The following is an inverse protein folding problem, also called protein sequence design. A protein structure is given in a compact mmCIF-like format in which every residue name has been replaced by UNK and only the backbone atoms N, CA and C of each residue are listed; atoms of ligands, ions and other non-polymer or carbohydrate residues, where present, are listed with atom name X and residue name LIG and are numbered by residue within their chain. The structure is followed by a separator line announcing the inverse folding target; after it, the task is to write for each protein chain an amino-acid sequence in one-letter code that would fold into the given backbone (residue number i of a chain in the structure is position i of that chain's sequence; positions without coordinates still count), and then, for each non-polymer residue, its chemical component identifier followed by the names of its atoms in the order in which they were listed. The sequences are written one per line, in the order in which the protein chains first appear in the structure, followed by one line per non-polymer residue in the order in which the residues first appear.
data_IF_873086387972
#
_entry.id   IF_873086387972
#
_cell.length_a   1.000
_cell.length_b   1.000
_cell.length_c   1.000
_cell.angle_alpha   90.00
_cell.angle_beta   90.00
_cell.angle_gamma   90.00
#
_symmetry.space_group_name_H-M   'P 1'
#
loop_
_entity.id
_entity.type
_entity.pdbx_description
1 polymer ?
#
# COMPACT_ATOMS: atom_id res chain seq x y z
N UNK A 1 -50.07 6.61 -44.06
CA UNK A 1 -49.70 7.39 -45.13
C UNK A 1 -48.86 8.16 -45.43
N UNK A 2 -47.75 7.80 -45.90
CA UNK A 2 -46.97 8.65 -46.85
C UNK A 2 -46.83 10.33 -46.90
N UNK A 3 -45.47 11.08 -46.40
CA UNK A 3 -44.66 10.55 -47.49
C UNK A 3 -43.61 11.94 -46.94
N UNK A 4 -42.01 11.12 -47.21
CA UNK A 4 -40.72 12.10 -47.57
C UNK A 4 -41.16 12.65 -48.88
N UNK A 5 -40.24 13.37 -49.82
CA UNK A 5 -38.93 13.70 -49.47
C UNK A 5 -37.77 14.68 -49.91
N UNK A 6 -36.99 14.58 -49.46
CA UNK A 6 -36.02 15.58 -50.65
C UNK A 6 -35.20 16.75 -50.43
N UNK A 7 -34.19 17.27 -50.17
CA UNK A 7 -33.16 16.81 -50.34
C UNK A 7 -31.53 17.95 -50.23
N UNK A 8 -30.41 16.86 -50.60
CA UNK A 8 -29.33 17.41 -50.80
C UNK A 8 -28.58 17.70 -49.45
N UNK A 9 -27.26 17.73 -49.49
CA UNK A 9 -26.02 17.37 -49.90
C UNK A 9 -24.60 16.49 -49.61
N UNK A 10 -24.19 15.76 -50.12
CA UNK A 10 -22.60 15.51 -50.07
C UNK A 10 -21.24 15.96 -48.71
N UNK A 11 -20.73 15.35 -47.88
CA UNK A 11 -18.98 15.23 -48.23
C UNK A 11 -18.58 13.80 -47.62
N UNK A 12 -17.97 13.32 -48.33
CA UNK A 12 -17.19 11.89 -47.96
C UNK A 12 -15.86 12.15 -47.01
N UNK A 13 -15.71 11.45 -45.99
CA UNK A 13 -14.63 11.15 -45.42
C UNK A 13 -14.44 9.91 -44.64
N UNK A 14 -14.25 8.97 -44.99
CA UNK A 14 -13.24 7.83 -44.16
C UNK A 14 -12.77 8.00 -43.34
N UNK A 15 -13.00 6.71 -42.28
CA UNK A 15 -11.73 6.42 -41.33
C UNK A 15 -12.20 6.41 -39.64
N UNK A 16 -12.29 5.07 -39.46
CA UNK A 16 -12.08 4.46 -37.92
C UNK A 16 -11.98 2.59 -37.88
N UNK A 17 -10.46 2.28 -38.23
CA UNK A 17 -10.35 1.66 -37.63
C UNK A 17 -8.83 1.76 -36.84
N UNK A 18 -8.79 1.08 -35.57
CA UNK A 18 -7.60 1.00 -34.96
C UNK A 18 -7.09 2.15 -34.24
N UNK A 19 -8.39 1.94 -33.28
CA UNK A 19 -7.27 2.55 -31.55
C UNK A 19 -7.55 2.07 -30.49
N UNK A 20 -6.87 0.40 -30.20
CA UNK A 20 -7.34 -0.34 -29.33
C UNK A 20 -5.98 -0.89 -28.51
N UNK A 21 -4.90 -0.72 -29.32
CA UNK A 21 -3.56 -1.97 -28.74
C UNK A 21 -2.64 -0.55 -28.89
N UNK A 22 -2.29 0.82 -28.56
CA UNK A 22 -1.38 1.66 -28.07
C UNK A 22 -1.45 1.95 -26.12
N UNK A 23 -2.39 1.71 -25.32
CA UNK A 23 -2.27 1.72 -24.07
C UNK A 23 -1.17 0.96 -23.33
N UNK A 24 -0.92 -0.08 -23.74
CA UNK A 24 -0.81 -1.47 -22.76
C UNK A 24 0.81 -1.47 -23.41
N UNK A 25 1.38 -0.64 -23.78
CA UNK A 25 2.92 -1.11 -23.90
C UNK A 25 3.84 0.40 -23.44
N UNK A 26 3.05 0.87 -22.80
CA UNK A 26 3.72 2.46 -21.86
C UNK A 26 3.79 2.32 -20.73
N UNK A 27 3.18 1.48 -20.11
CA UNK A 27 3.16 1.18 -18.54
C UNK A 27 4.37 0.48 -17.57
N UNK A 28 4.84 -0.46 -18.56
CA UNK A 28 5.86 -1.52 -18.05
C UNK A 28 7.15 -1.19 -18.33
N UNK A 29 7.34 0.16 -18.88
CA UNK A 29 8.90 0.49 -18.67
C UNK A 29 9.80 1.36 -17.97
N UNK A 30 8.54 2.04 -17.20
CA UNK A 30 8.86 2.65 -16.17
C UNK A 30 9.12 2.36 -14.53
N UNK A 31 9.00 0.94 -14.54
CA UNK A 31 9.11 0.03 -13.36
C UNK A 31 10.52 -0.63 -13.62
N UNK A 32 10.76 -0.93 -14.25
CA UNK A 32 12.86 -1.65 -14.64
C UNK A 32 13.77 -0.35 -14.51
N UNK A 33 13.10 1.24 -14.83
CA UNK A 33 14.44 1.83 -15.11
C UNK A 33 14.75 2.77 -13.32
N UNK A 34 13.74 2.39 -12.17
CA UNK A 34 13.97 3.00 -11.08
C UNK A 34 14.49 2.05 -10.23
N UNK A 35 14.71 0.41 -10.43
CA UNK A 35 15.88 -0.20 -9.46
C UNK A 35 16.52 -0.15 -9.92
N UNK A 36 17.61 0.50 -11.21
CA UNK A 36 18.79 -0.14 -12.06
C UNK A 36 19.53 1.00 -11.19
N UNK A 37 19.06 2.34 -10.83
CA UNK A 37 20.06 3.06 -10.60
C UNK A 37 20.35 3.46 -8.91
N UNK A 38 20.21 2.55 -7.76
CA UNK A 38 20.52 2.65 -6.54
C UNK A 38 21.25 2.03 -5.82
N UNK A 39 21.90 0.86 -6.54
CA UNK A 39 22.90 -0.04 -6.30
C UNK A 39 24.17 -0.07 -6.95
N UNK A 40 24.78 0.84 -7.38
CA UNK A 40 26.21 1.12 -7.26
C UNK A 40 26.84 2.63 -7.42
N UNK A 41 26.44 3.13 -6.32
CA UNK A 41 27.70 4.14 -5.27
C UNK A 41 27.66 3.65 -4.10
N UNK A 42 29.14 3.22 -4.21
CA UNK A 42 29.95 3.44 -2.91
C UNK A 42 30.53 2.05 -2.66
N UNK A 43 31.30 1.83 -3.39
CA UNK A 43 32.43 1.17 -3.21
C UNK A 43 33.68 1.36 -3.78
N UNK A 44 34.99 1.32 -3.47
CA UNK A 44 35.87 2.36 -3.74
C UNK A 44 36.32 3.36 -4.44
N UNK A 45 37.09 4.11 -3.22
CA UNK A 45 38.73 4.26 -3.36
C UNK A 45 39.67 4.57 -2.27
N UNK A 46 40.30 3.70 -1.95
CA UNK A 46 41.52 3.55 -0.96
C UNK A 46 42.69 3.82 -1.55
N UNK A 47 43.75 4.67 -0.84
CA UNK A 47 44.85 4.55 -1.13
C UNK A 47 45.75 5.73 -1.75
N UNK A 48 46.49 6.74 -1.57
CA UNK A 48 47.74 7.13 -1.41
C UNK A 48 47.68 8.61 -0.62
N UNK A 49 48.66 9.08 0.37
CA UNK A 49 49.84 8.29 0.91
C UNK A 49 50.63 9.52 1.71
N UNK A 50 50.94 9.53 3.31
CA UNK A 50 52.11 9.99 3.75
C UNK A 50 52.09 11.15 4.02
N UNK A 51 53.46 11.59 5.25
CA UNK A 51 52.91 11.55 7.10
C UNK A 51 53.71 13.08 7.29
N UNK A 52 53.26 13.64 8.69
CA UNK A 52 53.95 14.72 9.23
C UNK A 52 53.64 14.03 10.84
N UNK A 53 55.13 13.24 11.78
CA UNK A 53 55.59 13.69 13.08
C UNK A 53 54.38 13.12 14.36
N UNK A 54 55.10 11.95 15.26
CA UNK A 54 54.19 12.04 16.28
C UNK A 54 55.02 13.33 17.29
N UNK A 55 54.53 13.40 18.31
CA UNK A 55 54.69 13.97 19.80
C UNK A 55 53.97 13.07 20.77
N UNK A 56 54.51 12.04 21.90
CA UNK A 56 54.22 11.44 23.12
C UNK A 56 53.82 12.24 24.06
N UNK A 57 53.28 11.85 25.19
CA UNK A 57 52.84 10.91 26.12
C UNK A 57 51.60 11.00 27.02
N UNK A 58 51.52 10.91 27.97
CA UNK A 58 51.30 9.35 28.41
C UNK A 58 50.02 9.00 29.54
N UNK A 59 49.76 7.21 28.74
CA UNK A 59 49.12 6.24 29.57
C UNK A 59 47.84 6.62 30.68
N UNK A 60 47.12 6.18 30.49
CA UNK A 60 46.05 5.52 31.15
C UNK A 60 45.21 4.53 30.62
N UNK A 61 44.98 3.76 30.42
CA UNK A 61 44.29 2.38 30.07
C UNK A 61 42.99 2.46 30.57
N UNK A 62 41.72 2.11 29.98
CA UNK A 62 41.17 1.52 29.89
C UNK A 62 40.62 0.59 28.90
N UNK A 63 40.98 -0.50 28.68
CA UNK A 63 40.54 -1.19 27.51
C UNK A 63 39.03 -1.36 26.89
N UNK A 64 39.27 -1.75 25.85
CA UNK A 64 38.05 -2.11 24.70
C UNK A 64 37.05 -3.04 25.44
N UNK A 65 35.70 -2.28 25.46
CA UNK A 65 34.56 -3.30 25.64
C UNK A 65 33.98 -2.76 24.59
N UNK A 66 33.72 -3.61 23.70
CA UNK A 66 32.86 -3.48 22.56
C UNK A 66 31.33 -3.40 22.57
N UNK A 67 31.01 -1.99 22.24
CA UNK A 67 29.64 -1.23 22.58
C UNK A 67 28.71 -2.11 21.42
N UNK A 68 28.43 -3.03 22.16
CA UNK A 68 26.98 -4.02 22.18
C UNK A 68 26.03 -3.10 22.59
N UNK A 69 25.45 -2.30 21.50
CA UNK A 69 24.10 -1.58 21.82
C UNK A 69 23.07 -2.67 21.90
N UNK A 70 22.33 -2.67 23.07
CA UNK A 70 21.22 -3.29 23.29
C UNK A 70 20.31 -3.22 22.23
N UNK A 71 19.63 -3.76 21.23
CA UNK A 71 19.04 -3.62 20.51
C UNK A 71 17.37 -3.33 21.62
N UNK A 72 16.85 -2.08 20.63
CA UNK A 72 16.04 -1.62 21.23
C UNK A 72 15.08 -2.57 20.98
N UNK A 73 13.66 -2.48 21.82
CA UNK A 73 12.52 -3.71 21.90
C UNK A 73 11.86 -2.89 20.17
N UNK A 74 11.29 -3.78 19.28
CA UNK A 74 10.71 -3.05 18.10
C UNK A 74 9.15 -2.10 18.34
N UNK A 75 9.93 -0.40 17.82
CA UNK A 75 9.06 0.06 17.90
C UNK A 75 9.58 1.22 18.86
N UNK A 76 10.98 1.51 19.16
CA UNK A 76 11.46 2.26 19.98
C UNK A 76 12.58 2.59 19.37
N UNK A 77 13.00 3.69 19.02
CA UNK A 77 13.83 5.25 18.68
C UNK A 77 15.10 4.33 18.72
N UNK A 78 15.98 3.94 18.20
CA UNK A 78 17.90 3.54 18.52
C UNK A 78 18.13 3.92 19.24
N UNK A 79 18.89 3.87 20.41
CA UNK A 79 19.67 4.34 21.41
C UNK A 79 20.90 5.16 21.09
N UNK A 80 20.87 5.51 20.13
CA UNK A 80 22.17 6.38 19.71
C UNK A 80 21.17 7.62 18.86
N UNK A 81 20.39 7.75 18.74
CA UNK A 81 19.08 8.73 18.38
C UNK A 81 18.63 9.30 19.72
N UNK A 82 18.58 8.67 20.15
CA UNK A 82 17.50 8.30 21.78
C UNK A 82 18.52 9.99 22.47
N UNK A 83 20.06 8.92 22.20
CA UNK A 83 20.99 10.36 23.37
C UNK A 83 21.04 11.42 22.66
N UNK A 84 21.51 11.51 21.42
CA UNK A 84 21.29 12.29 20.40
C UNK A 84 20.44 13.90 20.74
N UNK A 85 19.24 13.46 20.30
CA UNK A 85 17.91 13.98 20.95
C UNK A 85 17.77 14.60 22.53
N UNK A 86 17.96 13.62 23.54
CA UNK A 86 18.35 13.99 24.90
C UNK A 86 19.56 14.93 25.42
N UNK A 87 20.60 15.01 24.63
CA UNK A 87 21.45 15.48 25.36
C UNK A 87 21.34 17.35 24.83
N UNK A 88 20.35 16.45 23.48
CA UNK A 88 20.34 18.50 22.77
C UNK A 88 19.16 19.41 23.96
N UNK A 89 18.19 18.33 24.08
CA UNK A 89 17.13 19.22 24.45
C UNK A 89 17.62 19.03 26.46
N UNK A 90 18.42 18.15 27.19
CA UNK A 90 18.75 18.46 28.47
C UNK A 90 19.91 19.39 28.47
N UNK A 91 20.15 20.46 27.79
CA UNK A 91 21.16 21.42 27.61
C UNK A 91 20.36 22.84 27.70
N UNK A 92 18.56 22.44 27.05
CA UNK A 92 17.80 24.32 26.66
C UNK A 92 17.78 24.60 28.42
N UNK A 93 17.83 26.03 27.96
CA UNK A 93 17.99 26.72 29.16
C UNK A 93 16.82 26.77 29.32
N UNK A 94 16.23 27.80 30.59
CA UNK A 94 14.65 28.08 30.78
C UNK A 94 14.50 29.47 30.43
N UNK A 95 13.08 29.41 29.78
CA UNK A 95 12.82 30.72 28.93
C UNK A 95 10.98 31.08 29.35
N UNK A 96 11.09 32.11 29.74
CA UNK A 96 9.48 32.49 30.43
C UNK A 96 8.51 32.26 29.22
N UNK A 97 7.55 31.29 30.31
CA UNK A 97 6.10 30.78 29.27
C UNK A 97 6.59 29.63 29.21
N UNK A 98 7.84 28.74 29.01
CA UNK A 98 7.94 27.54 28.45
C UNK A 98 7.56 26.29 29.91
N UNK A 99 7.21 25.03 29.32
CA UNK A 99 6.65 24.58 30.48
C UNK A 99 8.08 23.35 30.43
N UNK A 100 8.07 22.96 32.02
CA UNK A 100 8.84 21.94 32.12
C UNK A 100 8.46 20.84 33.36
N UNK A 101 8.77 19.80 32.57
CA UNK A 101 7.90 18.54 33.95
C UNK A 101 8.77 17.90 35.02
N UNK A 102 8.33 17.74 36.11
CA UNK A 102 9.34 16.82 37.36
C UNK A 102 9.24 15.21 37.03
N UNK A 103 10.63 14.90 37.03
CA UNK A 103 10.98 13.90 37.13
C UNK A 103 11.83 12.90 38.37
N UNK A 104 11.57 11.95 38.65
CA UNK A 104 12.44 11.27 39.83
C UNK A 104 13.70 11.27 39.09
N UNK A 105 14.73 11.95 40.11
CA UNK A 105 15.96 12.45 39.75
C UNK A 105 16.91 10.63 39.43
N UNK A 106 16.82 9.59 40.08
CA UNK A 106 17.30 8.23 40.05
C UNK A 106 16.47 7.29 38.63
N UNK A 107 15.32 8.28 38.23
CA UNK A 107 15.03 7.83 36.87
C UNK A 107 16.22 8.09 35.50
N UNK A 108 16.20 9.90 36.33
CA UNK A 108 16.84 10.17 35.11
C UNK A 108 18.23 10.20 34.76
N UNK A 109 18.63 9.55 35.78
CA UNK A 109 20.51 9.43 36.22
C UNK A 109 20.18 8.13 35.39
N UNK A 110 19.31 7.15 35.77
CA UNK A 110 19.28 5.52 34.86
C UNK A 110 19.21 6.03 33.44
N UNK A 111 18.39 6.25 32.75
CA UNK A 111 18.05 7.05 31.97
C UNK A 111 19.78 7.27 31.18
N UNK A 112 20.44 8.49 31.50
CA UNK A 112 21.54 8.60 30.94
C UNK A 112 22.17 7.98 31.10
N UNK A 113 22.51 7.03 32.03
CA UNK A 113 23.33 5.64 31.90
C UNK A 113 23.62 4.53 30.82
N UNK A 114 21.83 4.53 30.78
CA UNK A 114 21.16 3.07 29.77
C UNK A 114 21.50 4.38 27.78
N UNK A 115 21.40 5.61 27.66
CA UNK A 115 21.77 5.66 26.67
C UNK A 115 23.24 6.13 26.25
N UNK A 116 23.94 6.09 27.48
CA UNK A 116 25.36 6.50 27.67
C UNK A 116 25.72 8.31 27.61
N UNK A 117 25.01 8.79 27.73
CA UNK A 117 24.68 10.15 28.25
C UNK A 117 25.49 10.43 29.95
N UNK A 118 26.75 11.26 30.23
CA UNK A 118 27.04 11.43 31.55
C UNK A 118 26.11 12.16 32.23
N UNK A 119 26.30 11.08 33.28
CA UNK A 119 25.32 11.13 34.67
C UNK A 119 26.19 12.35 35.37
N UNK A 120 25.38 13.25 36.71
CA UNK A 120 25.93 14.40 37.65
C UNK A 120 25.88 13.24 38.70
N UNK A 121 25.14 12.41 39.38
CA UNK A 121 25.10 11.91 40.72
C UNK A 121 25.87 10.39 40.36
N UNK A 122 25.87 9.44 41.35
CA UNK A 122 26.89 8.60 41.47
C UNK A 122 25.33 7.52 41.80
N UNK A 123 24.98 7.22 41.26
CA UNK A 123 24.30 5.81 41.62
C UNK A 123 25.31 4.63 40.91
N UNK A 124 24.68 3.40 41.68
CA UNK A 124 25.69 1.85 41.90
C UNK A 124 25.11 1.05 40.58
N UNK A 125 23.99 1.25 39.80
CA UNK A 125 23.43 0.56 38.74
C UNK A 125 23.56 0.44 37.43
N UNK A 126 23.70 -0.62 36.86
CA UNK A 126 24.55 -0.80 35.44
C UNK A 126 23.88 -0.14 34.45
N UNK A 127 23.91 -0.16 33.23
CA UNK A 127 23.21 0.05 31.74
C UNK A 127 21.93 -0.26 31.80
N UNK A 128 20.98 -0.76 32.28
CA UNK A 128 19.95 -1.46 32.17
C UNK A 128 18.77 -0.26 32.02
N UNK A 129 17.98 -0.51 31.24
CA UNK A 129 16.35 0.21 30.71
C UNK A 129 15.98 0.72 31.86
N UNK A 130 15.54 2.44 31.86
CA UNK A 130 15.19 2.51 33.17
C UNK A 130 13.52 2.34 33.57
N UNK A 131 13.16 1.79 32.68
CA UNK A 131 11.22 1.61 32.17
C UNK A 131 10.42 2.35 32.51
N UNK A 132 9.20 2.35 33.11
CA UNK A 132 8.72 3.72 33.01
C UNK A 132 8.91 5.05 33.10
N UNK A 133 8.57 6.45 33.23
CA UNK A 133 8.76 7.31 33.92
C UNK A 133 8.31 7.51 35.17
N UNK A 134 8.91 7.37 36.00
CA UNK A 134 8.20 8.15 37.40
C UNK A 134 8.24 9.46 37.84
N UNK A 135 7.29 10.10 38.11
CA UNK A 135 6.98 11.61 38.83
C UNK A 135 6.83 11.46 40.17
N UNK A 136 7.26 12.61 40.88
CA UNK A 136 6.62 12.67 42.20
C UNK A 136 7.10 14.00 42.74
N UNK A 137 6.21 14.61 43.67
CA UNK A 137 6.66 16.41 43.96
C UNK A 137 6.82 16.05 45.36
N UNK A 138 8.11 15.50 45.75
CA UNK A 138 8.60 15.58 47.09
C UNK A 138 9.94 16.67 47.04
N UNK A 139 10.89 15.87 47.86
CA UNK A 139 12.22 17.52 48.75
C UNK A 139 12.39 17.56 47.20
N UNK A 140 13.19 18.92 46.86
CA UNK A 140 14.08 19.43 45.54
C UNK A 140 15.06 18.62 45.37
N UNK A 141 15.62 17.78 45.88
CA UNK A 141 16.89 17.14 45.61
C UNK A 141 16.36 15.84 45.43
N UNK A 142 14.99 15.26 45.30
CA UNK A 142 15.25 13.94 45.07
C UNK A 142 14.05 13.75 42.98
N UNK A 143 14.30 14.97 42.63
CA UNK A 143 13.83 14.84 41.68
C UNK A 143 14.29 16.21 40.90
N UNK A 144 14.18 16.27 39.03
CA UNK A 144 14.74 16.61 38.21
C UNK A 144 14.00 17.64 37.36
N UNK A 145 14.33 18.66 36.50
CA UNK A 145 13.12 19.15 35.52
C UNK A 145 13.47 19.07 34.38
N UNK A 146 12.75 18.42 33.37
CA UNK A 146 13.10 18.39 31.84
C UNK A 146 12.23 19.25 31.16
N UNK A 147 12.67 19.77 30.28
CA UNK A 147 11.94 20.36 29.06
C UNK A 147 11.00 19.85 28.59
N UNK A 148 9.64 20.51 28.29
CA UNK A 148 8.56 19.69 27.83
C UNK A 148 8.68 18.68 26.31
N UNK A 149 9.53 19.28 25.45
CA UNK A 149 9.91 18.54 24.45
C UNK A 149 10.56 17.35 24.76
N UNK A 150 11.45 17.16 26.02
CA UNK A 150 12.14 15.84 26.03
C UNK A 150 11.12 15.05 27.12
N UNK A 151 10.54 15.50 27.37
CA UNK A 151 8.93 15.07 28.32
C UNK A 151 8.59 14.65 27.57
N UNK A 152 8.08 14.90 26.30
CA UNK A 152 7.06 14.55 25.06
C UNK A 152 8.18 13.02 24.49
N UNK A 153 9.32 13.36 24.02
CA UNK A 153 10.14 12.03 23.32
C UNK A 153 10.25 11.10 24.16
N UNK A 154 10.46 11.41 25.92
CA UNK A 154 10.44 10.15 27.24
C UNK A 154 9.57 10.19 27.09
N UNK A 155 8.39 10.04 27.23
CA UNK A 155 6.99 9.35 27.42
C UNK A 155 6.86 8.98 26.35
N UNK A 156 6.63 8.64 25.17
CA UNK A 156 6.57 8.20 23.78
C UNK A 156 7.79 6.81 24.00
N UNK A 157 8.72 6.87 24.38
CA UNK A 157 9.81 5.54 24.30
C UNK A 157 9.57 5.11 25.94
N UNK A 158 9.31 5.52 26.59
CA UNK A 158 9.30 4.69 28.38
C UNK A 158 7.94 4.89 28.58
N UNK A 159 7.38 5.62 28.24
CA UNK A 159 5.75 5.32 28.94
C UNK A 159 5.80 6.06 30.32
N UNK A 160 4.76 6.14 31.14
CA UNK A 160 4.67 6.63 32.26
C UNK A 160 4.37 5.81 33.36
N UNK A 161 4.52 5.55 34.46
CA UNK A 161 4.18 4.70 35.53
C UNK A 161 2.71 4.40 35.73
N UNK A 162 2.22 3.52 36.09
CA UNK A 162 0.95 3.44 36.15
C UNK A 162 0.38 4.13 37.87
N UNK A 163 -0.47 5.34 37.63
CA UNK A 163 -1.22 5.77 38.24
C UNK A 163 -0.17 7.35 38.96
N UNK A 164 0.75 7.36 38.13
CA UNK A 164 1.74 8.28 38.05
C UNK A 164 0.45 9.28 37.21
N UNK A 165 1.21 10.71 37.48
CA UNK A 165 0.72 12.18 36.25
C UNK A 165 1.70 12.59 35.93
N UNK A 166 2.01 13.36 34.92
CA UNK A 166 2.72 14.48 34.48
C UNK A 166 2.69 15.71 35.48
N UNK A 167 3.15 16.30 35.86
CA UNK A 167 3.60 17.16 36.73
C UNK A 167 4.28 18.35 36.23
N UNK A 168 3.52 19.07 35.77
CA UNK A 168 3.75 20.64 34.75
C UNK A 168 4.44 21.38 35.53
N UNK A 169 5.46 22.41 35.40
CA UNK A 169 5.64 23.47 35.71
C UNK A 169 5.75 24.51 35.05
N UNK A 170 6.36 25.91 35.46
CA UNK A 170 6.27 27.36 34.28
C UNK A 170 7.47 27.96 34.34
N UNK A 171 7.96 28.30 33.68
CA UNK A 171 9.38 29.59 33.39
C UNK A 171 8.09 30.71 34.08
N UNK A 172 9.17 31.25 35.22
CA UNK A 172 8.49 32.72 35.39
C UNK A 172 9.85 33.55 35.39
N UNK A 173 10.13 34.88 34.35
CA UNK A 173 10.86 35.88 35.28
C UNK A 173 11.18 36.91 35.83
N UNK A 174 11.51 36.17 37.42
CA UNK A 174 12.25 36.75 38.16
C UNK A 174 12.88 37.89 38.03
N UNK A 175 13.22 38.61 38.98
CA UNK A 175 13.94 39.93 39.00
C UNK A 175 15.15 39.82 38.81
N UNK A 176 16.29 38.59 39.29
CA UNK A 176 16.92 37.55 38.81
C UNK A 176 17.09 37.02 37.65
N UNK A 177 16.22 37.17 37.30
CA UNK A 177 15.98 36.35 35.38
C UNK A 177 15.01 35.02 35.25
N UNK A 178 14.81 34.44 33.99
CA UNK A 178 14.33 33.31 33.86
C UNK A 178 14.19 32.20 34.98
N UNK A 179 13.34 31.65 35.54
CA UNK A 179 13.39 30.04 36.88
C UNK A 179 11.99 29.46 36.46
N UNK A 180 12.60 28.45 36.77
CA UNK A 180 11.20 27.19 36.86
C UNK A 180 10.58 27.57 38.10
N UNK A 181 9.41 27.83 38.05
CA UNK A 181 8.14 28.40 39.53
C UNK A 181 7.63 26.87 39.54
N UNK A 182 8.89 26.79 41.12
CA UNK A 182 8.12 25.08 41.70
C UNK A 182 6.73 25.66 42.48
N UNK A 183 6.56 26.54 43.15
CA UNK A 183 5.37 27.11 43.78
C UNK A 183 4.64 27.43 43.06
N UNK A 184 3.40 27.16 43.52
CA UNK A 184 2.22 28.47 43.22
C UNK A 184 1.92 29.36 44.50
N UNK A 185 1.69 30.38 44.28
CA UNK A 185 1.64 31.68 45.41
C UNK A 185 0.14 31.56 45.45
N UNK A 186 -0.39 31.46 47.33
CA UNK A 186 -1.40 31.34 47.80
C UNK A 186 -2.05 32.40 47.82
N UNK A 187 -2.99 33.19 47.33
CA UNK A 187 -4.38 33.99 47.63
C UNK A 187 -5.16 33.86 47.99
N UNK A 188 -6.09 34.42 48.72
CA UNK A 188 -6.56 35.13 49.51
C UNK A 188 -8.08 35.57 48.78
N UNK A 189 -9.02 35.19 48.37
CA UNK A 189 -9.82 35.83 47.53
C UNK A 189 -11.16 35.85 47.84
N UNK A 190 -11.85 36.88 47.71
CA UNK A 190 -13.18 37.44 48.14
C UNK A 190 -13.86 38.42 46.97
N UNK A 191 -15.45 38.62 47.46
CA UNK A 191 -16.24 39.92 47.14
C UNK A 191 -15.89 40.71 48.02
N UNK A 192 -15.59 41.87 46.59
CA UNK A 192 -15.21 43.55 47.50
C UNK A 192 -16.21 43.66 48.69
N UNK A 193 -17.50 43.14 48.71
CA UNK A 193 -18.60 43.80 49.70
C UNK A 193 -18.19 42.90 50.95
N UNK A 194 -17.42 41.87 51.63
CA UNK A 194 -17.11 40.82 51.89
C UNK A 194 -16.09 41.16 53.31
N UNK A 195 -16.11 40.75 54.77
CA UNK A 195 -15.34 40.76 55.30
C UNK A 195 -13.79 40.75 55.38
N UNK A 196 -12.98 41.13 55.40
CA UNK A 196 -11.50 40.54 55.08
C UNK A 196 -11.02 39.13 55.52
N UNK A 197 -11.89 38.91 56.76
CA UNK A 197 -11.84 37.25 57.12
C UNK A 197 -13.04 36.35 56.77
N UNK A 198 -13.98 37.26 55.52
CA UNK A 198 -14.43 36.00 54.80
C UNK A 198 -13.97 36.02 53.72
N UNK A 199 -12.94 35.05 52.99
CA UNK A 199 -12.45 34.50 51.84
C UNK A 199 -11.94 32.95 51.76
N UNK A 200 -11.67 32.92 50.36
CA UNK A 200 -11.42 31.67 50.14
C UNK A 200 -9.79 31.38 50.10
N UNK A 201 -8.82 30.30 50.01
CA UNK A 201 -7.79 29.85 49.87
C UNK A 201 -7.50 29.72 48.37
N UNK A 202 -6.59 30.19 47.77
CA UNK A 202 -6.97 29.63 46.29
C UNK A 202 -5.20 29.55 45.76
N UNK A 203 -4.58 28.56 45.02
CA UNK A 203 -3.34 28.80 44.34
C UNK A 203 -3.70 29.36 43.05
N UNK A 204 -2.77 29.94 42.67
CA UNK A 204 -2.25 30.45 40.94
C UNK A 204 -0.52 30.38 40.98
N UNK A 205 -0.45 30.12 39.67
CA UNK A 205 0.91 30.45 39.37
C UNK A 205 1.01 32.10 39.18
N UNK A 206 1.96 32.61 39.53
CA UNK A 206 2.72 34.01 38.77
C UNK A 206 2.67 34.41 37.55
N UNK A 207 2.55 33.38 36.23
CA UNK A 207 2.06 33.27 35.27
C UNK A 207 0.60 33.24 34.58
N UNK A 208 -0.33 33.25 36.00
CA UNK A 208 -1.64 32.96 35.74
C UNK A 208 -2.48 34.66 34.92
N UNK A 209 -3.35 34.31 33.85
CA UNK A 209 -3.61 35.70 33.54
C UNK A 209 -4.67 35.66 34.82
N UNK A 210 -4.98 37.75 34.77
CA UNK A 210 -5.70 38.10 35.64
C UNK A 210 -7.31 37.39 35.55
N UNK A 211 -7.95 37.59 34.14
CA UNK A 211 -9.09 37.00 33.46
C UNK A 211 -8.95 35.66 34.05
N UNK A 212 -8.45 34.64 34.39
CA UNK A 212 -8.71 32.98 35.03
C UNK A 212 -9.15 32.93 36.26
N UNK A 213 -7.89 33.95 36.92
CA UNK A 213 -7.86 34.62 38.32
C UNK A 213 -9.51 34.76 38.83
N UNK A 214 -10.29 36.08 37.97
CA UNK A 214 -11.36 36.68 38.03
C UNK A 214 -12.58 35.34 37.88
N UNK A 215 -12.37 34.70 36.58
CA UNK A 215 -13.34 33.45 36.33
C UNK A 215 -13.24 32.28 37.38
N UNK A 216 -12.39 31.91 37.80
CA UNK A 216 -12.48 31.27 39.18
C UNK A 216 -13.00 31.97 40.40
N UNK A 217 -13.18 33.17 40.74
CA UNK A 217 -13.26 33.67 41.81
C UNK A 217 -14.86 33.85 41.47
N UNK A 218 -15.32 33.91 40.36
CA UNK A 218 -16.83 34.04 39.66
C UNK A 218 -17.67 32.37 40.10
N UNK A 219 -16.53 31.43 39.72
CA UNK A 219 -17.24 30.20 40.21
C UNK A 219 -17.03 30.00 41.31
N UNK A 220 -16.35 30.32 42.60
CA UNK A 220 -16.31 30.19 44.22
C UNK A 220 -17.97 30.79 44.47
N UNK A 221 -17.92 32.45 44.04
CA UNK A 221 -19.36 33.15 44.52
C UNK A 221 -20.38 32.66 43.55
N UNK A 222 -20.20 31.30 42.74
CA UNK A 222 -21.49 31.62 41.71
C UNK A 222 -21.93 32.63 41.26
N UNK A 223 -21.21 33.94 40.51
CA UNK A 223 -21.67 34.53 39.76
C UNK A 223 -22.15 34.42 38.31
N UNK A 224 -23.24 34.87 38.17
CA UNK A 224 -23.42 34.61 36.95
C UNK A 224 -23.04 35.00 36.00
N UNK A 225 -23.06 34.20 34.53
CA UNK A 225 -21.69 34.33 33.17
C UNK A 225 -22.06 36.15 32.72
N UNK A 226 -23.58 36.42 32.58
CA UNK A 226 -24.00 37.93 31.94
C UNK A 226 -23.83 38.95 32.82
N UNK A 227 -23.23 38.43 34.68
CA UNK A 227 -23.05 39.84 35.50
C UNK A 227 -21.59 40.59 34.96
N UNK A 228 -21.00 41.49 35.14
CA UNK A 228 -20.12 42.03 35.03
C UNK A 228 -19.09 42.14 36.03
N UNK A 229 -17.98 42.03 36.10
CA UNK A 229 -17.26 42.01 37.46
C UNK A 229 -15.75 42.67 36.83
N UNK A 230 -15.24 42.75 37.86
CA UNK A 230 -13.93 43.69 38.04
C UNK A 230 -12.58 42.79 38.98
N UNK A 231 -11.30 42.77 39.41
CA UNK A 231 -10.66 42.77 40.54
C UNK A 231 -9.70 43.43 40.97
N UNK A 232 -10.06 43.78 42.38
CA UNK A 232 -8.77 44.47 43.08
C UNK A 232 -7.81 43.49 43.97
N UNK A 233 -6.92 43.97 43.68
CA UNK A 233 -5.00 43.57 44.34
C UNK A 233 -4.62 44.37 45.43
N UNK A 234 -4.39 43.48 46.66
CA UNK A 234 -2.83 43.90 46.80
C UNK A 234 -2.19 42.92 47.57
N UNK A 235 -0.66 42.86 48.03
CA UNK A 235 -0.22 42.29 48.31
C UNK A 235 -0.02 42.40 50.20
N UNK A 236 0.53 41.30 50.86
CA UNK A 236 0.74 41.68 52.43
C UNK A 236 1.03 43.42 52.52
N UNK A 237 2.06 43.69 51.91
CA UNK A 237 3.57 44.03 51.92
C UNK A 237 2.41 45.82 51.70
N UNK A 238 1.14 45.80 50.68
CA UNK A 238 0.74 47.10 50.13
C UNK A 238 -0.74 47.72 51.19
N UNK A 239 -0.19 48.75 51.44
CA UNK A 239 -1.77 49.33 52.07
C UNK A 239 -2.67 49.95 51.02
N UNK A 240 -2.51 50.35 49.82
CA UNK A 240 -3.56 50.33 49.00
C UNK A 240 -3.86 48.99 47.75
N UNK A 241 -5.42 49.30 47.66
CA UNK A 241 -5.86 48.58 46.23
C UNK A 241 -5.40 48.77 45.02
N UNK A 242 -4.78 48.15 44.43
CA UNK A 242 -4.70 47.93 42.90
C UNK A 242 -5.75 47.41 42.22
N UNK A 243 -6.47 48.70 41.19
CA UNK A 243 -7.45 47.87 40.35
C UNK A 243 -7.10 46.99 38.97
N UNK A 244 -7.23 46.29 38.51
CA UNK A 244 -6.56 45.10 37.48
C UNK A 244 -7.47 45.23 36.52
N UNK A 245 -7.66 46.04 35.30
CA UNK A 245 -8.63 45.89 34.25
C UNK A 245 -8.16 45.04 33.12
N UNK A 246 -6.56 44.74 32.83
CA UNK A 246 -6.59 44.03 31.91
C UNK A 246 -5.90 42.73 31.99
N UNK A 247 -7.20 41.76 31.67
CA UNK A 247 -7.49 40.39 32.22
C UNK A 247 -6.43 39.56 31.43
N UNK A 248 -5.23 39.76 30.36
CA UNK A 248 -4.34 39.35 29.91
C UNK A 248 -3.37 39.50 30.22
N UNK A 249 -2.89 39.84 30.73
CA UNK A 249 -1.91 40.31 31.88
C UNK A 249 -1.65 39.36 32.77
N UNK A 250 -0.58 38.90 33.23
CA UNK A 250 -0.16 37.72 34.16
C UNK A 250 -0.11 38.77 35.76
N UNK A 251 -0.42 38.04 36.84
CA UNK A 251 -0.77 38.26 37.95
C UNK A 251 0.46 38.53 38.63
N UNK A 252 1.78 37.78 38.24
CA UNK A 252 2.80 38.41 38.49
C UNK A 252 3.68 39.50 38.04
N UNK A 253 3.44 39.74 37.09
CA UNK A 253 4.09 41.06 36.30
C UNK A 253 2.98 42.09 36.71
N UNK A 254 1.84 42.12 37.45
CA UNK A 254 0.64 43.20 37.58
C UNK A 254 1.11 43.33 38.83
N UNK A 255 1.79 42.88 39.92
CA UNK A 255 1.88 42.87 41.46
C UNK A 255 4.00 42.49 41.70
N UNK A 256 4.40 42.34 40.74
CA UNK A 256 5.67 42.52 40.82
C UNK A 256 6.41 41.34 41.66
N UNK A 257 5.52 40.36 41.25
CA UNK A 257 5.65 38.73 42.33
C UNK A 257 7.36 38.35 42.22
N UNK A 258 7.60 38.63 43.53
CA UNK A 258 9.23 38.15 43.10
C UNK A 258 10.15 36.88 43.95
N UNK A 259 8.53 36.40 44.41
CA UNK A 259 8.67 35.50 45.69
C UNK A 259 7.59 34.80 45.97
N UNK A 260 7.82 32.72 45.81
CA UNK A 260 6.59 32.06 46.20
C UNK A 260 5.64 32.41 47.64
N UNK A 261 6.76 32.90 48.75
CA UNK A 261 6.27 33.57 49.97
C UNK A 261 5.03 34.45 49.66
N UNK A 262 4.45 35.64 48.74
CA UNK A 262 4.00 36.28 48.61
C UNK A 262 2.33 36.11 48.94
N UNK A 263 1.61 36.41 49.26
CA UNK A 263 0.45 36.02 49.52
C UNK A 263 -0.95 36.93 49.37
N UNK A 264 -1.40 37.34 47.68
CA UNK A 264 -2.32 38.45 47.80
C UNK A 264 -3.38 37.97 48.07
N UNK A 265 -3.93 39.35 48.26
CA UNK A 265 -5.47 39.55 49.01
C UNK A 265 -5.97 40.09 47.48
N UNK A 266 -7.20 39.08 46.70
CA UNK A 266 -7.65 39.70 45.67
C UNK A 266 -9.42 39.64 46.11
N UNK A 267 -9.70 40.66 45.94
CA UNK A 267 -11.29 41.42 45.74
C UNK A 267 -11.88 41.29 44.63
N UNK A 268 -13.23 40.58 44.73
CA UNK A 268 -13.72 40.68 43.23
C UNK A 268 -15.56 41.60 43.25
N UNK A 269 -15.51 42.77 42.51
CA UNK A 269 -16.07 43.69 42.64
C UNK A 269 -17.52 43.33 41.43
N UNK A 270 -18.37 43.09 41.82
CA UNK A 270 -20.30 43.24 41.10
C UNK A 270 -19.99 44.05 40.76
N UNK A 271 -20.41 44.83 39.18
CA UNK A 271 -20.99 45.51 38.47
C UNK A 271 -22.70 45.83 38.95
N UNK A 272 -23.24 46.83 39.28
CA UNK A 272 -24.93 46.97 39.65
C UNK A 272 -25.27 47.45 38.34
N UNK A 273 -26.42 46.81 38.77
CA UNK A 273 -27.69 46.90 37.54
C UNK A 273 -27.80 48.65 36.27
N UNK A 274 -27.39 49.29 37.01
CA UNK A 274 -26.96 50.63 35.89
C UNK A 274 -25.17 50.85 35.14
N UNK A 275 -24.41 49.60 35.13
CA UNK A 275 -23.28 49.17 34.79
C UNK A 275 -22.07 50.63 35.34
N UNK A 276 -23.09 50.75 36.76
CA UNK A 276 -22.23 51.67 37.64
C UNK A 276 -21.05 50.68 38.76
N UNK A 277 -19.92 51.02 39.23
CA UNK A 277 -19.10 50.47 39.88
C UNK A 277 -19.25 51.53 41.13
N UNK A 278 -19.26 50.61 42.31
CA UNK A 278 -20.30 51.20 43.71
C UNK A 278 -19.82 50.37 45.09
N UNK A 279 -18.86 49.57 44.81
CA UNK A 279 -18.83 48.40 45.66
C UNK A 279 -16.74 48.38 45.63
N UNK A 280 -16.26 49.18 45.27
CA UNK A 280 -14.87 49.02 45.72
C UNK A 280 -14.61 48.70 46.94
N UNK A 281 -13.56 47.75 47.31
CA UNK A 281 -12.89 47.74 48.63
C UNK A 281 -12.66 48.98 49.61
N UNK A 282 -13.09 48.67 50.58
CA UNK A 282 -12.72 49.86 51.96
C UNK A 282 -11.19 50.19 51.37
N UNK A 283 -11.15 51.64 51.31
CA UNK A 283 -9.88 52.58 51.02
C UNK A 283 -9.30 52.30 49.72
N UNK A 284 -9.72 51.76 49.13
CA UNK A 284 -9.90 52.24 47.62
C UNK A 284 -10.52 53.30 46.63
N UNK A 285 -9.88 53.84 45.82
CA UNK A 285 -10.57 55.21 45.22
C UNK A 285 -11.39 54.39 44.32
N UNK A 286 -13.03 55.29 44.49
CA UNK A 286 -13.86 54.96 43.33
C UNK A 286 -13.64 55.12 42.05
N UNK A 287 -13.40 53.90 40.76
CA UNK A 287 -12.94 54.50 39.20
C UNK A 287 -14.20 53.37 38.67
N UNK A 288 -14.45 54.99 37.82
CA UNK A 288 -15.42 53.55 36.97
C UNK A 288 -14.96 53.23 35.19
N UNK A 289 -14.21 52.33 35.41
CA UNK A 289 -13.23 52.00 34.26
C UNK A 289 -13.76 50.18 34.10
N UNK A 290 -14.31 50.20 33.23
CA UNK A 290 -14.25 48.38 32.91
C UNK A 290 -13.62 47.27 32.54
N UNK A 291 -13.14 46.01 33.03
CA UNK A 291 -12.15 45.67 32.16
C UNK A 291 -11.86 45.36 31.21
N UNK A 292 -11.09 45.11 30.25
CA UNK A 292 -10.48 44.88 29.28
C UNK A 292 -10.27 42.77 28.93
N UNK A 293 -10.44 42.09 27.92
CA UNK A 293 -10.11 40.94 27.41
C UNK A 293 -11.17 39.68 27.85
N UNK A 294 -10.98 38.35 27.63
CA UNK A 294 -11.64 37.68 28.31
C UNK A 294 -11.52 37.21 29.59
N UNK A 295 -12.71 36.32 29.89
CA UNK A 295 -12.61 35.27 31.27
C UNK A 295 -11.90 34.21 30.51
N UNK A 296 -10.83 33.52 31.13
CA UNK A 296 -10.35 32.51 31.32
C UNK A 296 -10.74 31.63 31.95
N UNK A 297 -11.62 30.47 31.06
CA UNK A 297 -11.86 29.17 32.07
C UNK A 297 -10.84 27.69 32.25
N UNK A 298 -10.27 27.98 31.63
CA UNK A 298 -8.76 27.23 32.02
C UNK A 298 -7.92 27.83 32.09
N UNK A 299 -6.75 27.18 33.26
CA UNK A 299 -5.64 27.97 33.99
C UNK A 299 -4.77 27.38 32.76
N UNK A 300 -3.14 28.34 32.97
CA UNK A 300 -2.24 28.08 32.32
C UNK A 300 -1.76 26.38 31.95
N UNK A 301 -1.85 25.70 33.14
CA UNK A 301 -0.98 24.23 32.90
C UNK A 301 -2.46 23.26 32.15
N UNK A 302 -3.43 23.63 31.62
CA UNK A 302 -4.59 22.63 31.11
C UNK A 302 -4.23 23.19 29.87
N UNK A 303 -3.97 21.26 29.34
CA UNK A 303 -3.17 21.34 27.37
C UNK A 303 -4.63 20.96 27.25
N UNK A 304 -4.98 21.97 26.63
CA UNK A 304 -5.98 22.24 25.17
C UNK A 304 -5.45 21.56 24.35
N UNK A 305 -4.35 21.31 23.85
CA UNK A 305 -3.55 20.82 22.50
C UNK A 305 -3.94 19.35 22.71
N UNK A 306 -3.63 18.51 23.10
CA UNK A 306 -3.58 17.08 23.76
C UNK A 306 -5.13 16.57 23.43
N UNK A 307 -5.98 17.50 23.60
CA UNK A 307 -7.58 16.73 23.23
C UNK A 307 -7.65 17.23 21.25
N UNK A 308 -7.08 17.67 21.07
CA UNK A 308 -6.79 18.41 19.57
C UNK A 308 -6.01 17.40 18.48
N UNK A 309 -5.02 16.86 19.20
CA UNK A 309 -3.94 15.82 19.40
C UNK A 309 -4.21 15.01 18.94
N UNK A 310 -5.22 14.45 19.62
CA UNK A 310 -6.20 12.88 19.92
C UNK A 310 -6.89 12.87 18.92
N UNK A 311 -7.68 13.92 18.48
CA UNK A 311 -8.85 13.87 17.69
C UNK A 311 -8.18 13.93 15.85
N UNK A 312 -7.12 14.64 16.02
CA UNK A 312 -5.91 14.37 14.70
C UNK A 312 -5.86 13.21 14.31
N UNK A 313 -5.50 12.42 15.56
CA UNK A 313 -5.16 11.17 15.55
C UNK A 313 -6.27 10.17 15.05
N UNK A 314 -7.27 10.15 15.68
CA UNK A 314 -8.15 9.73 15.41
C UNK A 314 -9.09 9.73 13.53
N UNK A 315 -9.27 11.35 13.75
CA UNK A 315 -9.59 11.03 12.24
C UNK A 315 -8.44 10.59 11.07
N UNK A 316 -6.82 10.71 11.56
CA UNK A 316 -6.33 9.93 10.49
C UNK A 316 -6.22 8.54 10.32
N UNK A 317 -7.13 7.74 11.68
CA UNK A 317 -6.84 6.27 11.39
C UNK A 317 -8.21 6.27 11.06
N UNK A 318 -8.98 6.97 11.11
CA UNK A 318 -10.57 6.58 10.50
C UNK A 318 -10.55 6.75 8.91
N UNK A 319 -9.94 8.10 8.60
CA UNK A 319 -9.53 8.17 7.08
C UNK A 319 -8.80 6.98 6.53
N UNK A 320 -7.73 5.83 6.73
CA UNK A 320 -6.44 5.07 6.48
C UNK A 320 -7.07 3.69 6.51
N UNK A 321 -8.29 3.41 7.54
CA UNK A 321 -9.11 2.33 7.93
C UNK A 321 -9.70 2.81 6.75
N UNK A 322 -10.92 3.62 6.56
CA UNK A 322 -11.86 3.62 5.12
C UNK A 322 -11.15 3.28 3.83
N UNK A 323 -9.95 3.94 3.66
CA UNK A 323 -9.62 3.70 2.54
C UNK A 323 -8.69 2.47 2.35
N UNK A 324 -8.40 2.14 3.09
CA UNK A 324 -7.90 0.17 3.16
C UNK A 324 -9.34 -0.63 2.74
N UNK A 325 -10.11 -0.63 3.68
CA UNK A 325 -11.35 -1.40 3.63
C UNK A 325 -12.05 -1.26 2.24
N UNK A 326 -12.14 0.21 1.60
CA UNK A 326 -12.80 0.32 0.48
C UNK A 326 -11.70 -0.30 -0.60
N UNK A 327 -10.06 0.07 -0.42
CA UNK A 327 -9.72 -0.73 -1.78
C UNK A 327 -9.55 -2.51 -1.04
N UNK A 328 -9.91 -3.26 0.01
CA UNK A 328 -10.20 -4.62 -0.25
C UNK A 328 -11.45 -4.99 -0.58
N UNK A 329 -12.75 -4.35 -0.38
CA UNK A 329 -13.92 -4.81 -1.20
C UNK A 329 -13.71 -4.98 -2.70
N UNK A 330 -12.86 -3.25 -3.13
CA UNK A 330 -12.76 -3.82 -4.78
C UNK A 330 -12.09 -4.26 -5.60
N UNK A 331 -10.85 -4.81 -4.54
CA UNK A 331 -10.42 -5.76 -4.69
C UNK A 331 -10.92 -7.53 -4.88
N UNK A 332 -11.38 -7.61 -3.85
CA UNK A 332 -12.38 -8.52 -3.38
C UNK A 332 -13.15 -8.80 -4.64
N UNK A 333 -13.96 -8.05 -4.79
CA UNK A 333 -15.29 -7.32 -6.42
C UNK A 333 -14.50 -7.76 -7.34
N UNK A 334 -13.11 -7.45 -7.89
CA UNK A 334 -12.18 -7.54 -8.94
C UNK A 334 -11.84 -9.02 -8.92
N UNK A 335 -11.58 -9.46 -7.91
CA UNK A 335 -11.00 -11.08 -8.09
C UNK A 335 -11.82 -12.16 -8.26
N UNK A 336 -13.51 -11.99 -7.35
CA UNK A 336 -14.46 -12.44 -7.84
C UNK A 336 -14.77 -12.65 -9.37
N UNK A 337 -15.09 -11.19 -10.08
CA UNK A 337 -15.57 -10.86 -11.56
C UNK A 337 -14.15 -12.13 -12.31
N UNK A 338 -12.81 -11.96 -11.88
CA UNK A 338 -11.97 -12.53 -12.56
C UNK A 338 -12.44 -13.74 -12.88
N UNK A 339 -12.68 -14.71 -11.40
CA UNK A 339 -12.64 -16.27 -11.54
C UNK A 339 -13.95 -16.44 -12.32
N UNK A 340 -15.14 -15.62 -11.96
CA UNK A 340 -15.87 -15.93 -13.02
C UNK A 340 -15.99 -15.97 -14.50
N UNK A 341 -15.01 -14.92 -14.85
CA UNK A 341 -14.63 -15.17 -16.36
C UNK A 341 -13.92 -16.15 -16.71
N UNK A 342 -12.97 -16.52 -15.74
CA UNK A 342 -12.26 -17.88 -16.03
C UNK A 342 -13.17 -18.89 -16.05
N UNK A 343 -13.91 -19.33 -14.86
CA UNK A 343 -14.61 -19.98 -14.67
C UNK A 343 -15.97 -20.75 -16.15
N UNK A 344 -16.42 -19.83 -16.77
CA UNK A 344 -16.99 -19.43 -17.93
C UNK A 344 -16.49 -19.64 -19.22
N UNK A 345 -15.25 -18.79 -19.32
CA UNK A 345 -14.50 -19.55 -20.91
C UNK A 345 -13.90 -21.17 -20.53
N UNK A 346 -13.65 -21.72 -19.15
CA UNK A 346 -13.14 -23.14 -19.16
C UNK A 346 -14.43 -24.06 -18.89
N UNK A 347 -15.58 -23.57 -18.78
CA UNK A 347 -16.68 -24.09 -19.24
C UNK A 347 -17.32 -24.26 -20.86
N UNK A 348 -17.29 -23.18 -21.25
CA UNK A 348 -16.99 -22.92 -22.83
C UNK A 348 -16.03 -23.80 -23.81
N UNK A 349 -15.05 -24.13 -23.11
CA UNK A 349 -13.74 -24.91 -23.67
C UNK A 349 -14.15 -26.04 -23.56
N UNK A 350 -14.66 -26.77 -22.47
CA UNK A 350 -15.19 -28.08 -21.85
C UNK A 350 -16.27 -28.51 -22.97
N UNK A 351 -17.27 -27.65 -23.22
CA UNK A 351 -17.78 -27.85 -24.53
C UNK A 351 -17.71 -28.03 -25.49
N UNK A 352 -16.94 -27.00 -26.31
CA UNK A 352 -16.24 -27.55 -27.06
C UNK A 352 -15.09 -28.95 -27.84
N UNK A 353 -14.87 -28.87 -26.80
CA UNK A 353 -13.95 -30.18 -26.63
C UNK A 353 -14.67 -31.23 -26.50
N UNK A 354 -16.26 -31.50 -26.10
CA UNK A 354 -17.09 -32.53 -26.24
C UNK A 354 -17.50 -32.48 -27.23
N UNK A 355 -18.04 -31.15 -28.20
CA UNK A 355 -18.35 -31.27 -29.30
C UNK A 355 -17.01 -31.95 -30.96
N UNK A 356 -15.75 -31.44 -30.38
CA UNK A 356 -15.21 -32.00 -30.81
C UNK A 356 -14.61 -33.64 -31.11
N UNK A 357 -15.07 -33.89 -29.95
CA UNK A 357 -14.61 -35.44 -29.24
C UNK A 357 -15.85 -36.56 -30.39
N UNK A 358 -16.84 -35.66 -30.22
CA UNK A 358 -18.29 -36.23 -31.16
C UNK A 358 -18.02 -36.65 -32.71
N UNK A 359 -17.37 -35.47 -33.25
CA UNK A 359 -17.49 -35.69 -34.82
C UNK A 359 -15.75 -35.83 -34.61
N UNK A 360 -14.90 -36.13 -34.16
CA UNK A 360 -13.91 -37.36 -34.41
C UNK A 360 -14.69 -38.69 -34.22
N UNK A 361 -15.24 -39.16 -33.23
CA UNK A 361 -15.73 -40.59 -33.60
C UNK A 361 -16.91 -40.69 -34.62
N UNK A 362 -17.79 -39.49 -34.79
CA UNK A 362 -18.10 -39.65 -36.07
C UNK A 362 -17.72 -40.12 -37.77
N UNK A 363 -16.61 -39.73 -37.36
CA UNK A 363 -15.65 -39.08 -38.62
C UNK A 363 -14.47 -40.68 -38.53
N UNK A 364 -13.96 -41.33 -37.66
CA UNK A 364 -13.61 -42.74 -37.01
C UNK A 364 -14.33 -43.54 -38.00
N UNK A 365 -16.06 -43.76 -37.36
CA UNK A 365 -16.81 -44.74 -37.93
C UNK A 365 -17.16 -44.76 -39.03
N UNK A 366 -17.13 -43.22 -39.80
CA UNK A 366 -17.38 -43.50 -41.40
C UNK A 366 -16.25 -43.76 -42.10
N UNK A 367 -15.10 -44.00 -41.70
CA UNK A 367 -13.50 -43.98 -42.04
C UNK A 367 -13.46 -46.26 -42.22
N UNK A 368 -13.78 -46.07 -41.22
CA UNK A 368 -14.10 -47.45 -41.16
C UNK A 368 -15.11 -48.09 -41.74
N UNK A 369 -16.08 -48.15 -42.18
CA UNK A 369 -17.04 -47.99 -43.28
C UNK A 369 -16.93 -47.71 -44.56
N UNK A 370 -16.38 -46.79 -44.67
CA UNK A 370 -15.35 -46.69 -45.93
C UNK A 370 -14.31 -47.43 -46.41
N UNK A 371 -13.13 -47.94 -45.36
CA UNK A 371 -12.52 -48.93 -45.46
C UNK A 371 -13.10 -50.41 -45.98
N UNK A 372 -14.03 -50.57 -45.26
CA UNK A 372 -14.78 -52.22 -45.89
C UNK A 372 -15.50 -52.43 -46.72
N UNK A 373 -16.18 -50.83 -47.23
CA UNK A 373 -16.71 -51.30 -48.95
C UNK A 373 -15.30 -50.82 -49.56
N UNK A 374 -14.02 -49.99 -49.39
CA UNK A 374 -13.14 -50.73 -50.47
C UNK A 374 -12.91 -51.99 -50.56
N UNK A 375 -12.61 -52.45 -49.48
CA UNK A 375 -11.73 -53.85 -49.27
C UNK A 375 -12.83 -54.85 -50.11
N UNK A 376 -14.40 -54.42 -50.53
CA UNK A 376 -15.38 -55.16 -50.26
C UNK A 376 -15.35 -54.73 -52.45
N UNK A 377 -14.85 -54.11 -52.66
CA UNK A 377 -14.85 -53.14 -54.35
C UNK A 377 -13.22 -53.91 -54.88
N UNK A 378 -12.13 -54.03 -54.12
CA UNK A 378 -11.48 -54.57 -54.29
C UNK A 378 -11.98 -55.91 -54.71
N UNK A 379 -12.22 -56.88 -53.93
CA UNK A 379 -12.60 -58.25 -53.83
C UNK A 379 -13.52 -58.43 -54.93
N UNK A 380 -14.29 -57.49 -55.28
CA UNK A 380 -15.04 -57.81 -57.12
C UNK A 380 -14.30 -57.41 -57.88
N UNK A 381 -13.34 -56.33 -58.11
CA UNK A 381 -12.54 -55.95 -58.95
C UNK A 381 -12.02 -57.38 -59.53
N UNK A 382 -11.63 -57.95 -58.25
CA UNK A 382 -10.24 -59.25 -58.31
C UNK A 382 -11.38 -60.12 -58.65
N UNK A 383 -12.30 -60.61 -58.81
CA UNK A 383 -12.99 -61.15 -58.65
C UNK A 383 -13.46 -61.28 -60.79
N UNK A 384 -14.00 -60.40 -61.19
CA UNK A 384 -13.85 -59.34 -62.61
C UNK A 384 -12.86 -60.10 -63.67
N UNK A 385 -11.56 -59.27 -62.63
CA UNK A 385 -10.38 -59.55 -63.38
C UNK A 385 -10.26 -60.92 -63.53
N UNK A 386 -10.75 -62.13 -62.48
CA UNK A 386 -10.10 -63.56 -62.56
C UNK A 386 -11.19 -63.52 -63.83
N UNK A 387 -12.63 -63.62 -63.83
CA UNK A 387 -13.24 -63.76 -65.47
C UNK A 387 -12.95 -63.81 -66.19
N UNK A 388 -12.28 -62.19 -66.38
CA UNK A 388 -12.10 -61.96 -67.72
C UNK A 388 -10.27 -62.52 -68.06
N UNK A 389 -9.94 -62.61 -67.67
CA UNK A 389 -8.65 -63.81 -68.04
C UNK A 389 -9.15 -65.09 -68.38
N UNK A 390 -10.34 -65.54 -67.29
CA UNK A 390 -10.69 -67.19 -67.99
C UNK A 390 -11.38 -66.83 -69.24
N UNK A 391 -12.24 -65.82 -69.60
CA UNK A 391 -12.56 -65.93 -70.70
C UNK A 391 -11.49 -65.54 -72.01
N UNK A 392 -10.50 -64.30 -71.51
CA UNK A 392 -9.59 -65.14 -72.73
C UNK A 392 -9.11 -65.76 -73.07
N UNK A 393 -8.36 -66.62 -72.31
CA UNK A 393 -7.93 -68.13 -72.09
C UNK A 393 -9.23 -69.18 -72.79
N UNK A 394 -10.09 -68.81 -72.57
CA UNK A 394 -11.24 -69.77 -73.70
C UNK A 394 -11.36 -69.28 -74.85
N UNK A 395 -10.92 -67.70 -75.46
CA UNK A 395 -11.07 -67.24 -76.50
C UNK A 395 -9.86 -67.81 -77.27
N UNK A 396 -8.31 -68.02 -76.32
CA UNK A 396 -7.36 -68.46 -76.94
C UNK A 396 -7.30 -69.92 -77.47
N UNK A 397 -8.14 -70.72 -76.47
CA UNK A 397 -8.20 -72.34 -76.61
C UNK A 397 -9.30 -72.30 -78.10
N UNK A 398 -10.65 -71.53 -78.47
CA UNK A 398 -11.17 -71.68 -79.06
C UNK A 398 -10.50 -70.76 -80.67
N UNK A 399 -9.49 -70.60 -80.52
CA UNK A 399 -8.95 -69.56 -81.54
C UNK A 399 -7.93 -70.52 -82.31
N UNK A 400 -6.96 -71.48 -81.36
CA UNK A 400 -5.89 -72.61 -81.34
C UNK A 400 -7.48 -73.65 -82.08
N UNK A 401 -7.94 -74.43 -81.61
CA UNK A 401 -8.67 -75.36 -82.37
C UNK A 401 -9.87 -74.95 -83.57
N UNK A 402 -9.97 -73.77 -83.89
CA UNK A 402 -10.12 -73.35 -85.42
C UNK A 402 -9.07 -73.35 -86.12
N UNK A 403 -7.91 -72.83 -85.72
CA UNK A 403 -6.53 -72.85 -86.41
C UNK A 403 -6.75 -74.04 -86.47
N UNK A 404 -7.06 -75.65 -85.59
CA UNK A 404 -6.47 -76.83 -86.02
C UNK A 404 -7.27 -77.41 -87.20
N UNK A 405 -8.88 -76.91 -86.90
CA UNK A 405 -9.93 -77.24 -87.81
C UNK A 405 -9.45 -76.88 -89.23
N UNK A 406 -9.30 -75.66 -89.42
CA UNK A 406 -8.73 -75.03 -90.60
C UNK A 406 -7.65 -75.37 -91.03
N UNK A 407 -6.41 -75.82 -91.03
CA UNK A 407 -5.61 -76.75 -91.27
C UNK A 407 -5.60 -78.36 -91.70
N UNK A 408 -7.01 -79.00 -90.77
CA UNK A 408 -7.36 -80.43 -91.41
C UNK A 408 -8.27 -80.29 -92.66
N UNK A 409 -8.89 -78.80 -92.44
CA UNK A 409 -9.98 -79.24 -93.79
C UNK A 409 -8.70 -78.73 -94.84
N UNK A 410 -7.79 -77.43 -95.02
CA UNK A 410 -7.10 -77.69 -95.80
C UNK A 410 -6.13 -78.97 -96.49
N UNK A 411 -6.13 -79.46 -95.25
CA UNK A 411 -5.12 -80.91 -95.68
C UNK A 411 -6.12 -81.90 -96.38
N UNK A 412 -7.76 -81.69 -96.05
CA UNK A 412 -8.51 -82.87 -96.85
C UNK A 412 -8.63 -81.95 -97.61
N UNK A 413 -8.71 -80.46 -97.65
CA UNK A 413 -8.66 -80.65 -99.46
C UNK A 413 -7.81 -80.45 -100.63
N UNK A 414 -6.37 -80.52 -99.80
CA UNK A 414 -5.06 -80.88 -100.49
C UNK A 414 -5.43 -81.97 -101.01
N UNK A 415 -5.50 -82.99 -100.14
CA UNK A 415 -5.53 -84.53 -100.28
C UNK A 415 -6.96 -84.86 -101.58
N UNK A 416 -7.92 -84.22 -101.71
CA UNK A 416 -8.80 -83.93 -102.44
C UNK A 416 -8.67 -83.37 -104.39
N UNK A 417 -7.29 -82.52 -103.83
CA UNK A 417 -6.90 -82.19 -105.11
C UNK A 417 -5.69 -82.67 -105.74
N UNK A 418 -5.17 -83.27 -105.04
CA UNK A 418 -4.10 -84.67 -105.49
C UNK A 418 -4.86 -86.17 -106.10
N UNK A 419 -6.24 -86.38 -105.15
CA UNK A 419 -6.88 -87.68 -106.00
C UNK A 419 -7.48 -87.28 -107.08
N UNK A 420 -7.82 -85.78 -107.60
CA UNK A 420 -8.04 -85.38 -108.35
C UNK A 420 -7.61 -84.90 -109.89
N UNK A 421 -6.28 -84.89 -108.99
CA UNK A 421 -4.93 -84.80 -110.26
C UNK A 421 -4.24 -85.79 -110.63
N UNK A 422 -4.33 -86.95 -109.95
CA UNK A 422 -3.95 -88.06 -110.07
C UNK A 422 -4.62 -88.90 -111.02
N UNK A 423 -6.53 -88.44 -110.83
CA UNK A 423 -7.53 -89.31 -111.98
C UNK A 423 -7.26 -88.39 -113.13
N UNK A 424 -7.24 -87.21 -112.94
CA UNK A 424 -7.11 -86.40 -114.33
C UNK A 424 -5.52 -87.00 -115.44
N UNK A 425 -4.66 -87.03 -114.67
CA UNK A 425 -3.16 -87.93 -115.63
C UNK A 425 -3.79 -88.89 -116.08
N UNK A 426 -4.54 -89.82 -115.32
CA UNK A 426 -4.85 -91.50 -115.56
C UNK A 426 -5.59 -91.21 -116.68
N UNK A 427 -6.69 -90.46 -116.90
CA UNK A 427 -7.49 -90.20 -117.69
C UNK A 427 -6.68 -89.37 -119.11
N UNK A 428 -5.48 -88.46 -118.78
CA UNK A 428 -5.27 -88.20 -119.82
C UNK A 428 -4.37 -89.06 -120.46
N UNK A 429 -3.82 -90.24 -119.85
CA UNK A 429 -2.84 -91.44 -120.29
C UNK A 429 -3.46 -92.12 -121.39
N UNK A 430 -5.03 -91.86 -120.90
CA UNK A 430 -5.88 -92.76 -121.13
C UNK A 430 -6.30 -92.34 -122.97
N UNK A 431 -5.84 -91.08 -122.75
CA UNK A 431 -6.71 -90.32 -123.46
C UNK A 431 -5.82 -90.36 -124.76
N UNK A 432 -4.61 -89.90 -124.46
CA UNK A 432 -3.52 -89.80 -125.46
C UNK A 432 -2.89 -91.31 -125.72
N UNK A 433 -3.53 -92.41 -125.11
CA UNK A 433 -3.18 -94.09 -125.80
C UNK A 433 -4.33 -93.45 -126.79
N UNK A 434 -5.48 -93.62 -126.68
CA UNK A 434 -6.57 -93.42 -127.73
C UNK A 434 -6.13 -92.52 -129.34
N UNK A 435 -5.11 -91.25 -128.88
CA UNK A 435 -4.88 -90.49 -129.74
C UNK A 435 -4.12 -90.77 -130.54
N UNK A 436 -3.29 -92.02 -130.25
CA UNK A 436 -1.93 -92.71 -130.65
C UNK A 436 -2.50 -94.10 -131.21
N UNK A 437 -3.53 -94.56 -130.81
CA UNK A 437 -4.41 -95.42 -131.79
C UNK A 437 -5.24 -94.80 -132.99
N UNK A 438 -5.12 -94.08 -132.65
CA UNK A 438 -5.88 -93.02 -133.80
C UNK A 438 -5.31 -92.22 -134.93
N UNK A 439 -3.85 -92.21 -134.56
CA UNK A 439 -3.07 -91.79 -135.61
C UNK A 439 -2.01 -92.56 -136.37
N UNK A 440 -2.42 -93.56 -135.90
CA UNK A 440 -1.94 -95.07 -136.55
C UNK A 440 -3.13 -95.30 -137.56
N UNK A 441 -4.24 -95.16 -136.95
CA UNK A 441 -5.28 -95.50 -137.95
C UNK A 441 -5.57 -94.47 -139.08
N UNK A 442 -4.95 -93.29 -139.12
CA UNK A 442 -4.77 -91.65 -140.22
C UNK A 442 -3.79 -92.08 -140.76
N UNK A 443 -2.47 -92.73 -140.25
CA UNK A 443 -1.30 -92.76 -141.38
C UNK A 443 -1.51 -94.39 -142.67
N UNK A 444 -2.53 -94.77 -142.43
CA UNK A 444 -2.88 -95.96 -143.53
C UNK A 444 -3.58 -95.29 -145.04
N UNK A 445 -4.18 -94.18 -144.68
CA UNK A 445 -5.08 -93.22 -145.39
C UNK A 445 -4.52 -92.56 -146.56
N UNK A 446 -2.82 -92.18 -146.64
CA UNK A 446 -1.94 -91.41 -147.66
C UNK A 446 -1.94 -92.07 -148.65
#
# INVERSE_FOLDING_TARGET
MMRCPASLTEVQGSDTLCVGTLLLHVRMSALELFFRQSCSREADEITQGTPIYKQRAPWGHFSDTSMELAAAPPGITDLLTQRTILEHLFLKRPTEGEFWYVIVAEWIEQLKRYIGLPTTRKFYHQRTNPGPIITRRDYAHTVDVVHEDAWRMMIQWYGLTDGHKPIKLVVYNYRRGPEIEHNQNSFKVMLSVSSLEDFHHVKFSKMEKVGHIEYKIRQLYCIPKDQQSRIWVKTDTDSEWRLLLNRDKTIGKCLDIDSDFVRPTVALEICVEDEKWVNAPQDATEIQESPTGPLYEHNIFTDLTSSWEVDIHEQIDHIGKSLVDNLHVNFSAFVQKAREFVDERDYHLRQRERDIYLRETFIEDLTEKLEDKEKVLDAQLESCERQLNECDRRKKEIEVECKKQREELDRLEERRRTEFKTLKENFEMERDKFHSELQVLMSVLS
#
